data_IF_213833750364
#
_entry.id   IF_213833750364
#
_cell.length_a   1.000
_cell.length_b   1.000
_cell.length_c   1.000
_cell.angle_alpha   90.00
_cell.angle_beta   90.00
_cell.angle_gamma   90.00
#
_symmetry.space_group_name_H-M   'P 1'
#
loop_
_entity.id
_entity.type
_entity.pdbx_description
1 polymer ?
#
# COMPACT_ATOMS: atom_id res chain seq x y z
N UNK A 1 -3.14 15.06 0.09
CA UNK A 1 -3.64 14.22 1.30
C UNK A 1 -3.83 12.97 0.42
N UNK A 2 -3.04 12.41 0.92
CA UNK A 2 -2.91 10.70 -0.03
C UNK A 2 -4.35 9.44 0.58
N UNK A 3 -4.48 8.98 -0.40
CA UNK A 3 -5.63 7.91 -0.27
C UNK A 3 -4.88 6.48 -0.11
N UNK A 4 -4.78 5.23 0.86
CA UNK A 4 -4.46 4.18 0.81
C UNK A 4 -5.77 2.96 0.63
N UNK A 5 -5.78 2.31 0.10
CA UNK A 5 -7.37 1.60 -0.40
C UNK A 5 -6.69 0.01 -1.22
N UNK A 6 -7.80 -0.81 -1.07
CA UNK A 6 -7.64 -2.36 -1.14
C UNK A 6 -8.85 -2.27 -2.58
N UNK A 7 -8.30 -2.69 -3.57
CA UNK A 7 -9.06 -3.34 -4.56
C UNK A 7 -8.60 -4.56 -4.96
N UNK A 8 -9.95 -5.54 -5.92
CA UNK A 8 -9.85 -6.79 -6.01
C UNK A 8 -9.03 -6.88 -7.50
N UNK A 9 -8.24 -8.17 -7.58
CA UNK A 9 -6.79 -8.32 -9.05
C UNK A 9 -8.07 -7.57 -10.49
N UNK A 10 -9.43 -8.21 -10.14
CA UNK A 10 -9.80 -8.41 -11.15
C UNK A 10 -9.95 -6.59 -11.77
N UNK A 11 -10.69 -5.70 -10.83
CA UNK A 11 -11.19 -4.56 -10.94
C UNK A 11 -9.87 -3.19 -11.13
N UNK A 12 -8.74 -3.78 -11.72
CA UNK A 12 -7.61 -3.16 -11.98
C UNK A 12 -8.05 -2.20 -13.13
N UNK A 13 -8.55 -2.62 -14.01
CA UNK A 13 -8.44 -0.76 -15.25
C UNK A 13 -9.53 -0.25 -14.78
N UNK A 14 -10.80 -0.77 -13.75
CA UNK A 14 -11.67 0.07 -13.04
C UNK A 14 -10.70 1.36 -12.04
N UNK A 15 -9.94 0.93 -11.51
CA UNK A 15 -8.42 1.86 -10.58
C UNK A 15 -8.59 2.57 -12.13
N UNK A 16 -7.45 2.39 -12.61
CA UNK A 16 -7.01 2.95 -13.57
C UNK A 16 -7.96 3.88 -14.40
N UNK A 17 -8.88 3.67 -14.61
CA UNK A 17 -9.71 4.49 -15.74
C UNK A 17 -10.46 5.53 -14.56
N UNK A 18 -10.83 5.45 -13.18
CA UNK A 18 -10.94 6.28 -12.08
C UNK A 18 -9.71 7.41 -11.73
N UNK A 19 -8.47 6.61 -12.10
CA UNK A 19 -7.37 7.37 -11.88
C UNK A 19 -6.99 8.59 -12.73
N UNK A 20 -7.67 8.31 -13.77
CA UNK A 20 -7.56 8.98 -15.26
C UNK A 20 -8.30 9.92 -15.13
N UNK A 21 -10.08 9.43 -15.02
CA UNK A 21 -10.60 10.36 -14.89
C UNK A 21 -10.90 11.51 -13.31
N UNK A 22 -10.12 11.24 -12.67
CA UNK A 22 -9.71 11.93 -11.72
C UNK A 22 -8.64 13.17 -11.51
N UNK A 23 -7.81 12.58 -12.31
CA UNK A 23 -6.69 13.18 -12.45
C UNK A 23 -5.16 12.77 -11.59
N UNK A 24 -5.52 11.96 -10.70
CA UNK A 24 -5.25 11.50 -9.93
C UNK A 24 -4.18 10.44 -9.50
N UNK A 25 -2.57 10.27 -10.00
CA UNK A 25 -1.98 9.14 -9.57
C UNK A 25 -2.38 7.97 -8.62
N UNK A 26 -2.37 6.87 -9.55
CA UNK A 26 -2.55 5.46 -8.64
C UNK A 26 -1.27 5.02 -8.64
N UNK A 27 -0.63 4.57 -7.72
CA UNK A 27 0.37 3.34 -7.94
C UNK A 27 0.08 2.35 -7.18
N UNK A 28 0.12 0.87 -7.61
CA UNK A 28 0.43 -0.36 -6.52
C UNK A 28 1.44 -0.78 -6.04
N UNK A 29 1.32 -0.50 -4.85
CA UNK A 29 2.27 -0.75 -3.30
C UNK A 29 1.92 -1.63 -2.76
N UNK A 30 1.21 -3.15 -3.18
CA UNK A 30 1.62 -4.08 -2.55
C UNK A 30 0.17 -5.39 -2.95
N UNK A 31 -0.25 -5.96 -1.76
CA UNK A 31 -0.81 -6.94 -1.95
C UNK A 31 -1.59 -7.42 -0.86
N UNK A 32 -2.55 -7.69 -0.58
CA UNK A 32 -3.60 -8.62 0.39
C UNK A 32 -3.18 -9.70 0.43
N UNK A 33 -2.74 -10.68 1.25
CA UNK A 33 -3.17 -12.25 1.68
C UNK A 33 -4.17 -12.64 2.92
N UNK A 34 -3.82 -14.06 2.77
CA UNK A 34 -4.98 -14.29 4.07
C UNK A 34 -4.03 -14.20 5.27
N UNK A 35 -2.16 -13.71 5.08
CA UNK A 35 -1.36 -14.53 5.70
C UNK A 35 -0.95 -13.07 7.07
N UNK A 36 -1.62 -13.03 8.63
CA UNK A 36 -1.80 -11.65 9.21
C UNK A 36 0.15 -11.11 9.02
N UNK A 37 -0.26 -9.83 9.55
CA UNK A 37 1.34 -8.88 9.74
C UNK A 37 1.35 -8.53 8.15
N UNK A 38 2.40 -7.53 8.52
CA UNK A 38 3.01 -7.10 7.50
C UNK A 38 4.54 -7.38 6.96
N UNK A 39 4.55 -7.87 5.46
CA UNK A 39 5.66 -8.28 5.06
C UNK A 39 5.83 -7.11 4.52
N UNK A 40 7.53 -6.58 4.09
CA UNK A 40 8.27 -5.71 3.26
C UNK A 40 9.11 -6.27 2.25
N UNK A 41 9.14 -6.14 1.42
CA UNK A 41 9.88 -6.63 -0.09
C UNK A 41 10.78 -5.47 -0.57
N UNK A 42 11.97 -5.93 -1.30
CA UNK A 42 12.40 -4.74 -2.32
C UNK A 42 11.95 -5.06 -3.86
N UNK A 43 12.92 -4.23 -4.76
CA UNK A 43 12.11 -4.28 -6.12
C UNK A 43 12.64 -5.52 -6.92
N UNK A 44 13.43 -6.28 -6.17
CA UNK A 44 13.15 -7.88 -6.49
C UNK A 44 12.52 -8.95 -5.85
N UNK A 45 11.94 -8.39 -5.01
CA UNK A 45 11.14 -9.07 -4.14
C UNK A 45 11.60 -9.78 -2.92
N UNK A 46 12.75 -9.60 -2.82
CA UNK A 46 13.71 -10.25 -1.17
C UNK A 46 13.19 -9.41 0.11
N UNK A 47 12.86 -10.06 1.04
CA UNK A 47 11.95 -9.82 1.93
C UNK A 47 13.38 -8.92 3.12
N UNK A 48 12.38 -7.46 3.47
CA UNK A 48 12.95 -6.79 4.04
C UNK A 48 12.54 -6.65 5.63
N UNK A 49 13.97 -6.17 6.74
CA UNK A 49 13.44 -6.60 7.73
C UNK A 49 13.60 -5.49 8.25
N UNK A 50 11.99 -4.66 8.38
CA UNK A 50 12.11 -2.94 8.67
C UNK A 50 11.36 -2.91 9.71
N UNK A 51 11.85 -2.13 10.52
CA UNK A 51 11.19 -1.66 12.17
C UNK A 51 10.79 -0.29 12.05
N UNK A 52 9.55 -0.62 11.52
CA UNK A 52 8.90 1.27 11.42
C UNK A 52 7.99 0.89 12.55
N UNK A 53 7.96 2.43 12.90
CA UNK A 53 7.42 2.88 14.13
C UNK A 53 6.08 4.12 13.00
N UNK A 54 4.78 3.93 13.80
CA UNK A 54 4.10 4.56 14.00
C UNK A 54 4.30 6.00 14.55
N UNK A 55 3.29 7.15 14.14
CA UNK A 55 3.11 7.98 15.06
C UNK A 55 2.38 7.67 15.98
N UNK A 56 2.71 8.03 17.71
CA UNK A 56 2.01 7.56 18.64
C UNK A 56 1.62 8.86 19.45
N UNK A 57 0.74 9.69 20.24
CA UNK A 57 0.55 10.46 20.79
C UNK A 57 1.04 10.49 22.15
N UNK A 58 1.42 9.72 22.68
CA UNK A 58 2.46 9.22 23.60
C UNK A 58 3.33 9.02 23.97
N UNK A 59 4.06 8.72 22.88
CA UNK A 59 5.69 8.26 22.74
C UNK A 59 6.07 9.31 23.66
N UNK A 60 6.75 9.21 24.71
CA UNK A 60 7.43 10.13 25.46
C UNK A 60 8.62 9.02 24.79
N UNK A 61 9.99 10.71 24.35
CA UNK A 61 11.61 9.95 24.20
C UNK A 61 11.84 9.02 25.19
#
# INVERSE_FOLDING_TARGET
>A
CELCFAARRADREAVLAAADASGTLVTRVGTIDAEPGLRFVDGSGAPLDLQVGGWDHFSGA
#
